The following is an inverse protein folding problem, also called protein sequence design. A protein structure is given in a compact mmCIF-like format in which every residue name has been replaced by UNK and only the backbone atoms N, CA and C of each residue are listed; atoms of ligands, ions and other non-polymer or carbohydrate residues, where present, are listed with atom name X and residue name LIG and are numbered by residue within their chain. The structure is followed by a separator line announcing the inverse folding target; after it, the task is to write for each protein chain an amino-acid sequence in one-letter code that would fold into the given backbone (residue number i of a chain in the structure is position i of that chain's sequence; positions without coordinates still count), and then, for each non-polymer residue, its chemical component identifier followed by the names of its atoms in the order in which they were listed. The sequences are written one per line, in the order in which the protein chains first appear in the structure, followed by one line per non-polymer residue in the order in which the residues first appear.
data_IF_515903386788
#
_entry.id   IF_515903386788
#
_cell.length_a   1.000
_cell.length_b   1.000
_cell.length_c   1.000
_cell.angle_alpha   90.00
_cell.angle_beta   90.00
_cell.angle_gamma   90.00
#
_symmetry.space_group_name_H-M   'P 1'
#
loop_
_entity.id
_entity.type
_entity.pdbx_description
1 polymer ?
#
# COMPACT_ATOMS: atom_id res chain seq x y z
N UNK A 1 0.12 -17.48 -12.24
CA UNK A 1 1.82 -16.26 -12.48
C UNK A 1 2.63 -15.64 -11.31
N UNK A 2 3.60 -15.13 -11.30
CA UNK A 2 4.74 -13.99 -10.28
C UNK A 2 5.23 -13.23 -11.62
N UNK A 3 4.81 -12.25 -12.15
CA UNK A 3 5.74 -11.21 -13.20
C UNK A 3 6.54 -10.71 -12.41
N UNK A 4 7.81 -10.39 -12.27
CA UNK A 4 8.64 -9.49 -11.66
C UNK A 4 9.03 -8.35 -12.51
N UNK A 5 8.60 -7.06 -12.29
CA UNK A 5 9.36 -5.71 -12.92
C UNK A 5 10.31 -5.20 -12.19
N UNK A 6 11.72 -5.52 -12.63
CA UNK A 6 12.94 -5.08 -11.81
C UNK A 6 13.13 -3.43 -10.89
N UNK A 7 11.88 -2.62 -11.84
CA UNK A 7 11.41 -1.71 -10.79
C UNK A 7 10.09 -1.34 -11.77
N UNK A 8 8.80 -0.86 -10.73
CA UNK A 8 7.85 -0.20 -11.33
C UNK A 8 8.01 0.59 -12.46
N UNK A 9 9.00 1.82 -12.72
CA UNK A 9 9.65 2.38 -13.47
C UNK A 9 9.53 1.64 -14.82
N UNK A 10 10.20 0.54 -15.00
CA UNK A 10 9.87 -0.04 -16.11
C UNK A 10 8.36 -0.66 -16.58
N UNK A 11 7.76 -1.20 -15.29
CA UNK A 11 6.49 -1.47 -16.14
C UNK A 11 5.51 -0.44 -16.90
N UNK A 12 5.39 0.85 -17.11
CA UNK A 12 4.79 1.62 -18.00
C UNK A 12 5.27 0.94 -19.67
N UNK A 13 6.37 0.29 -19.86
CA UNK A 13 6.06 -0.82 -20.98
C UNK A 13 5.03 -1.49 -21.18
N UNK A 14 4.98 -1.81 -20.13
CA UNK A 14 3.57 -3.22 -20.27
C UNK A 14 2.20 -2.90 -19.23
N UNK A 15 2.15 -1.50 -19.15
CA UNK A 15 1.18 -1.43 -18.23
C UNK A 15 -0.50 -1.68 -19.28
N UNK A 16 -0.35 -1.64 -20.34
CA UNK A 16 -1.56 -1.86 -21.12
C UNK A 16 -1.87 -3.62 -20.72
N UNK A 17 -0.78 -4.05 -20.78
CA UNK A 17 -1.08 -5.74 -20.35
C UNK A 17 -1.58 -5.87 -19.01
N UNK A 18 -0.82 -4.89 -18.44
CA UNK A 18 -1.34 -4.91 -16.76
C UNK A 18 -3.18 -4.52 -16.65
N UNK A 19 -3.36 -3.54 -17.34
CA UNK A 19 -4.75 -3.08 -17.72
C UNK A 19 -5.97 -3.44 -18.02
N UNK A 20 -5.57 -3.48 -19.45
CA UNK A 20 -6.21 -3.53 -20.66
C UNK A 20 -6.46 -5.08 -20.41
N UNK A 21 -5.22 -6.07 -20.86
CA UNK A 21 -5.65 -7.56 -20.57
C UNK A 21 -5.82 -8.18 -19.32
N UNK A 22 -4.85 -8.10 -18.07
CA UNK A 22 -5.51 -8.39 -16.87
C UNK A 22 -6.33 -8.17 -16.42
N UNK A 23 -6.31 -6.95 -15.67
CA UNK A 23 -7.58 -6.01 -14.80
C UNK A 23 -9.34 -5.93 -15.39
N UNK A 24 -9.59 -5.77 -16.43
CA UNK A 24 -10.64 -5.55 -17.00
C UNK A 24 -10.88 -7.11 -17.62
N UNK A 25 -10.45 -8.15 -17.76
CA UNK A 25 -10.71 -9.14 -18.48
C UNK A 25 -12.08 -10.16 -17.67
N UNK A 26 -12.29 -9.93 -16.45
CA UNK A 26 -13.07 -10.95 -16.00
C UNK A 26 -14.25 -9.90 -15.94
N UNK A 27 -14.41 -8.56 -15.88
CA UNK A 27 -15.65 -7.76 -16.41
C UNK A 27 -15.99 -8.01 -17.50
N UNK A 28 -14.64 -8.05 -18.87
CA UNK A 28 -15.79 -7.64 -20.44
C UNK A 28 -15.84 -9.17 -20.31
N UNK A 29 -15.61 -10.22 -19.77
CA UNK A 29 -15.85 -11.64 -19.82
C UNK A 29 -16.89 -12.17 -19.32
N UNK A 30 -17.94 -11.24 -18.68
CA UNK A 30 -18.74 -11.19 -17.54
C UNK A 30 -18.97 -12.56 -16.98
N UNK A 31 -17.47 -12.71 -16.03
CA UNK A 31 -17.12 -12.99 -14.72
C UNK A 31 -16.59 -14.79 -15.39
N UNK A 32 -16.34 -14.81 -16.98
CA UNK A 32 -15.86 -15.86 -17.17
C UNK A 32 -14.90 -16.33 -17.23
N UNK A 33 -14.21 -15.19 -17.03
CA UNK A 33 -12.55 -15.69 -17.46
C UNK A 33 -11.56 -15.05 -16.24
N UNK A 34 -11.06 -15.53 -15.55
CA UNK A 34 -10.20 -14.82 -13.91
C UNK A 34 -8.80 -14.78 -14.85
N UNK A 35 -7.94 -13.79 -14.41
CA UNK A 35 -6.51 -13.56 -14.63
C UNK A 35 -6.09 -13.84 -13.42
N UNK A 36 -5.63 -15.14 -12.59
CA UNK A 36 -4.84 -14.99 -11.43
C UNK A 36 -2.73 -14.95 -11.80
N UNK A 37 -3.01 -13.44 -11.26
CA UNK A 37 -1.50 -12.81 -12.01
C UNK A 37 -1.10 -11.86 -10.34
N UNK A 38 -0.15 -12.04 -10.39
CA UNK A 38 1.07 -11.29 -9.43
C UNK A 38 1.92 -10.49 -10.03
N UNK A 39 1.70 -8.76 -10.29
CA UNK A 39 3.03 -7.94 -10.60
C UNK A 39 3.87 -7.48 -9.25
N UNK A 40 4.65 -7.64 -9.09
CA UNK A 40 5.38 -7.25 -7.75
C UNK A 40 7.12 -6.74 -8.48
N UNK A 41 7.77 -6.15 -7.84
CA UNK A 41 8.72 -5.57 -7.53
C UNK A 41 8.78 -4.15 -6.57
N UNK A 42 9.89 -3.21 -6.85
CA UNK A 42 9.87 -2.28 -6.19
C UNK A 42 9.63 -1.16 -6.56
N UNK A 43 9.33 -0.02 -6.05
CA UNK A 43 8.62 1.11 -6.80
C UNK A 43 8.56 2.41 -5.68
N UNK A 44 8.75 3.28 -6.48
CA UNK A 44 9.43 4.73 -5.51
C UNK A 44 10.46 5.18 -5.51
N UNK A 45 11.02 5.86 -4.74
CA UNK A 45 12.34 6.37 -4.45
C UNK A 45 13.05 5.33 -4.18
N UNK A 46 14.59 5.83 -4.04
CA UNK A 46 15.67 4.84 -4.37
C UNK A 46 16.95 5.68 -3.67
N UNK A 47 17.98 5.33 -3.58
CA UNK A 47 19.05 6.17 -3.01
C UNK A 47 19.88 6.48 -4.32
N UNK A 48 19.71 7.15 -4.71
CA UNK A 48 20.43 8.16 -5.86
C UNK A 48 20.16 7.67 -7.34
N UNK A 49 19.14 7.38 -7.33
CA UNK A 49 19.10 6.92 -9.03
C UNK A 49 18.52 7.96 -10.24
N UNK A 50 17.81 9.18 -9.77
CA UNK A 50 17.44 10.19 -10.48
C UNK A 50 16.31 9.88 -11.02
N UNK A 51 15.67 10.77 -11.92
CA UNK A 51 14.34 10.87 -12.04
C UNK A 51 13.83 9.80 -12.76
N UNK A 52 14.11 8.51 -13.45
CA UNK A 52 13.40 7.80 -14.25
C UNK A 52 13.13 6.62 -13.70
N UNK A 53 14.34 6.31 -12.18
CA UNK A 53 14.37 5.04 -11.76
C UNK A 53 13.61 5.47 -10.03
N UNK A 54 12.72 7.10 -10.03
CA UNK A 54 12.04 7.00 -8.65
C UNK A 54 10.55 7.09 -8.54
N UNK A 55 9.92 6.67 -9.60
CA UNK A 55 8.79 7.07 -9.67
C UNK A 55 7.71 5.99 -8.32
N UNK A 56 7.20 6.52 -8.00
CA UNK A 56 5.69 5.94 -7.25
C UNK A 56 4.59 5.91 -8.49
N UNK A 57 4.29 4.20 -8.81
CA UNK A 57 2.73 4.13 -9.13
C UNK A 57 1.54 3.77 -8.47
N UNK A 58 1.71 3.82 -7.05
CA UNK A 58 0.30 3.89 -6.26
C UNK A 58 -0.89 4.38 -6.88
N UNK A 59 -0.47 5.75 -7.08
CA UNK A 59 -1.65 6.35 -7.18
C UNK A 59 -2.28 6.06 -8.40
N UNK A 60 -1.64 5.33 -9.66
CA UNK A 60 -1.78 4.69 -11.01
C UNK A 60 -2.47 3.88 -11.49
N UNK A 61 -1.85 2.76 -10.25
CA UNK A 61 -2.40 1.39 -10.06
C UNK A 61 -3.44 0.97 -9.31
N UNK A 62 -3.85 1.83 -8.73
CA UNK A 62 -4.87 2.08 -7.41
C UNK A 62 -6.25 2.68 -8.00
N UNK A 63 -6.03 3.57 -8.99
CA UNK A 63 -7.13 4.12 -10.16
C UNK A 63 -7.69 2.65 -11.09
N UNK A 64 -7.46 1.84 -11.07
CA UNK A 64 -7.67 0.98 -12.44
C UNK A 64 -8.55 -0.04 -12.06
N UNK A 65 -10.25 -0.16 -12.03
CA UNK A 65 -10.97 -1.16 -11.46
C UNK A 65 -10.76 -2.84 -12.61
N UNK A 66 -10.56 -3.64 -11.74
CA UNK A 66 -10.34 -5.22 -11.56
C UNK A 66 -9.17 -5.00 -11.03
N UNK A 67 -8.09 -4.09 -10.19
CA UNK A 67 -6.80 -4.19 -10.12
C UNK A 67 -7.26 -4.45 -8.67
N UNK A 68 -6.32 -5.19 -7.54
CA UNK A 68 -6.05 -5.37 -5.97
C UNK A 68 -4.81 -4.59 -6.30
N UNK A 69 -4.27 -3.63 -5.27
CA UNK A 69 -3.12 -2.88 -5.04
C UNK A 69 -2.76 -2.72 -3.52
N UNK A 70 -1.79 -3.46 -3.72
CA UNK A 70 -0.80 -3.73 -2.02
C UNK A 70 0.35 -2.87 -2.04
N UNK A 71 0.75 -2.43 -1.12
CA UNK A 71 2.07 -1.73 -0.82
C UNK A 71 2.40 -1.96 0.33
N UNK A 72 3.46 -2.70 0.71
CA UNK A 72 3.45 -3.17 2.30
C UNK A 72 4.85 -2.53 2.89
N UNK A 73 4.83 -2.36 4.44
CA UNK A 73 5.53 -1.88 4.85
C UNK A 73 6.87 -2.87 5.84
N UNK A 74 6.51 -3.80 6.00
CA UNK A 74 7.28 -4.43 7.25
C UNK A 74 7.60 -5.92 6.67
N UNK A 75 7.77 -6.68 7.04
CA UNK A 75 8.35 -8.29 6.74
C UNK A 75 7.21 -8.95 7.39
N UNK A 76 6.30 -8.78 8.23
CA UNK A 76 4.94 -9.36 8.46
C UNK A 76 3.94 -8.90 7.27
N UNK A 77 3.50 -7.66 6.79
CA UNK A 77 3.15 -6.93 4.93
C UNK A 77 3.45 -8.13 4.27
N UNK A 78 4.71 -7.54 3.83
CA UNK A 78 5.52 -8.09 2.90
C UNK A 78 5.24 -9.60 2.46
N UNK A 79 5.60 -10.57 3.89
CA UNK A 79 5.11 -11.99 3.99
C UNK A 79 3.44 -12.40 3.57
N UNK A 80 3.17 -11.65 4.14
CA UNK A 80 1.36 -11.85 4.24
C UNK A 80 0.47 -11.38 2.87
N UNK A 81 0.95 -10.18 2.63
CA UNK A 81 0.25 -9.58 1.31
C UNK A 81 0.66 -10.57 0.29
N UNK A 82 1.83 -11.14 0.12
CA UNK A 82 2.12 -11.64 -1.05
C UNK A 82 2.05 -12.88 -1.55
N UNK A 83 1.68 -13.50 0.19
CA UNK A 83 0.79 -14.97 0.11
C UNK A 83 -0.30 -14.89 -0.23
N UNK A 84 -1.56 -13.86 -0.11
CA UNK A 84 -2.43 -13.44 -0.69
C UNK A 84 -2.90 -13.07 -1.90
N UNK A 85 -1.68 -12.20 -2.31
CA UNK A 85 -1.66 -12.09 -3.73
C UNK A 85 -1.70 -13.06 -4.74
N UNK A 86 -0.67 -14.11 -4.27
CA UNK A 86 -0.42 -15.36 -5.20
C UNK A 86 -1.85 -16.27 -5.07
N UNK A 87 -2.67 -16.26 -4.29
CA UNK A 87 -4.27 -17.03 -3.41
C UNK A 87 -5.01 -16.21 -4.30
N UNK A 88 -5.21 -14.86 -4.40
CA UNK A 88 -6.11 -14.22 -5.07
C UNK A 88 -6.46 -14.36 -6.72
N UNK A 89 -7.28 -14.77 -7.46
CA UNK A 89 -7.81 -15.51 -8.36
C UNK A 89 -8.36 -13.93 -9.38
N UNK A 90 -7.82 -12.92 -9.13
CA UNK A 90 -7.48 -11.97 -9.67
C UNK A 90 -6.09 -10.99 -10.15
N UNK A 91 -6.16 -10.07 -10.57
CA UNK A 91 -4.61 -9.60 -10.82
C UNK A 91 -4.15 -8.35 -9.62
N UNK A 92 -2.98 -8.70 -9.38
CA UNK A 92 -2.84 -7.96 -7.76
C UNK A 92 -1.17 -6.96 -7.75
N UNK A 93 -1.56 -6.29 -7.98
CA UNK A 93 0.16 -5.26 -7.86
C UNK A 93 0.51 -5.12 -6.33
N UNK A 94 1.47 -5.86 -6.68
CA UNK A 94 2.38 -5.66 -5.23
C UNK A 94 3.61 -4.54 -5.26
N UNK A 95 3.34 -3.72 -4.98
CA UNK A 95 4.08 -1.97 -4.48
C UNK A 95 4.98 -2.37 -3.36
N UNK A 96 6.30 -3.02 -3.56
CA UNK A 96 7.44 -3.20 -2.97
C UNK A 96 8.59 -2.04 -2.69
N UNK A 97 9.65 -1.60 -1.67
CA UNK A 97 10.20 -0.77 -1.79
C UNK A 97 11.90 -1.20 -1.91
N UNK A 98 12.44 -0.60 -2.00
CA UNK A 98 14.20 -1.43 -2.11
C UNK A 98 14.72 -0.69 -1.69
N UNK A 99 15.15 0.49 -0.39
CA UNK A 99 15.09 0.53 0.70
C UNK A 99 14.33 -0.20 1.98
N UNK A 100 13.51 -0.99 1.99
CA UNK A 100 12.83 -1.55 2.66
C UNK A 100 13.15 -3.02 2.86
N UNK A 101 14.15 -3.58 1.52
CA UNK A 101 14.75 -5.08 1.47
C UNK A 101 15.38 -5.28 2.57
N UNK A 102 16.44 -4.29 2.55
CA UNK A 102 17.95 -4.57 3.75
C UNK A 102 17.43 -4.70 5.20
N UNK A 103 15.89 -4.31 5.20
CA UNK A 103 15.18 -3.26 6.85
C UNK A 103 15.09 -4.66 7.96
N UNK A 104 15.51 -4.47 9.60
CA UNK A 104 14.81 -5.74 9.76
C UNK A 104 13.61 -5.37 10.73
N UNK A 105 12.98 -6.62 10.84
CA UNK A 105 11.76 -6.30 11.55
C UNK A 105 11.48 -7.28 12.48
N UNK A 106 11.03 -7.22 13.43
CA UNK A 106 10.47 -8.26 14.78
C UNK A 106 9.26 -9.00 13.64
N UNK A 107 9.53 -10.53 14.16
CA UNK A 107 8.30 -11.07 13.41
C UNK A 107 7.60 -12.00 14.35
N UNK A 108 6.54 -12.20 13.97
CA UNK A 108 5.61 -13.18 15.37
C UNK A 108 5.73 -14.44 14.91
N UNK A 109 5.76 -15.50 15.55
CA UNK A 109 5.56 -16.77 15.32
C UNK A 109 4.42 -17.02 14.50
N UNK A 110 3.63 -16.43 14.65
CA UNK A 110 1.97 -16.46 13.08
C UNK A 110 2.83 -16.44 12.08
N UNK A 111 3.69 -15.63 12.00
CA UNK A 111 3.65 -14.54 10.46
C UNK A 111 4.89 -15.70 10.02
N UNK A 112 5.42 -16.31 10.75
CA UNK A 112 6.65 -17.73 10.56
C UNK A 112 5.95 -19.06 9.64
N UNK A 113 4.60 -19.40 10.02
CA UNK A 113 3.43 -19.76 9.79
C UNK A 113 3.37 -19.80 8.04
N UNK A 114 3.00 -20.99 7.42
CA UNK A 114 3.00 -21.36 6.12
C UNK A 114 1.61 -20.95 5.72
N UNK A 115 0.41 -20.80 6.37
CA UNK A 115 -0.78 -20.26 6.11
C UNK A 115 -0.84 -18.68 6.63
N UNK A 116 0.27 -18.23 6.86
CA UNK A 116 0.33 -16.84 7.46
C UNK A 116 -0.29 -16.11 6.13
N UNK A 117 -1.48 -15.08 6.17
CA UNK A 117 -2.30 -14.13 5.08
C UNK A 117 -2.44 -12.86 5.85
N UNK A 118 -2.28 -11.92 5.32
CA UNK A 118 -2.92 -10.44 5.56
C UNK A 118 -3.57 -10.33 4.60
N UNK A 119 -5.15 -10.11 4.90
CA UNK A 119 -6.33 -9.77 3.86
C UNK A 119 -6.03 -8.25 3.37
N UNK A 120 -5.94 -8.72 2.12
CA UNK A 120 -6.67 -7.20 1.13
C UNK A 120 -7.42 -6.54 1.01
N UNK A 121 -7.17 -5.08 1.36
CA UNK A 121 -8.32 -4.36 1.66
C UNK A 121 -8.22 -4.53 3.17
N UNK A 122 -7.20 -4.57 4.11
CA UNK A 122 -7.68 -4.33 5.78
C UNK A 122 -6.18 -3.61 5.70
N UNK A 123 -5.83 -2.35 6.55
CA UNK A 123 -4.88 -1.83 7.11
C UNK A 123 -4.41 -2.50 8.28
N UNK A 124 -3.47 -1.30 9.08
CA UNK A 124 -3.21 -1.83 10.37
C UNK A 124 -2.49 -0.67 10.80
N UNK A 125 -3.62 -0.43 12.40
CA UNK A 125 -2.87 0.34 13.68
C UNK A 125 -1.61 0.37 14.00
N UNK A 126 -0.17 0.54 13.40
CA UNK A 126 1.06 0.24 14.00
C UNK A 126 1.13 1.28 15.02
N UNK A 127 0.25 2.23 15.69
CA UNK A 127 0.57 2.64 16.35
C UNK A 127 -0.60 3.31 16.97
N UNK A 128 -1.29 3.60 18.67
CA UNK A 128 -2.11 3.60 19.46
C UNK A 128 -2.44 5.22 19.23
N UNK A 129 -3.28 5.79 19.48
CA UNK A 129 -2.99 7.16 19.69
C UNK A 129 -4.40 8.01 20.03
N UNK A 130 -4.37 9.07 20.09
CA UNK A 130 -5.84 10.23 20.55
C UNK A 130 -5.70 11.53 19.90
N UNK A 131 -4.59 12.43 19.55
CA UNK A 131 -4.67 13.20 19.03
C UNK A 131 -4.38 14.22 17.73
N UNK A 132 -3.83 12.83 16.82
CA UNK A 132 -4.10 13.12 15.40
C UNK A 132 -4.03 11.99 15.05
N UNK A 133 -4.60 11.40 13.69
CA UNK A 133 -4.52 10.48 13.04
C UNK A 133 -3.32 10.47 11.74
N UNK A 134 -2.24 10.29 11.63
CA UNK A 134 -1.34 9.88 10.69
C UNK A 134 -1.34 8.47 9.14
N UNK A 135 -1.92 8.69 8.34
CA UNK A 135 -2.11 7.45 7.48
C UNK A 135 -0.96 7.47 6.41
N UNK A 136 -0.18 6.01 5.99
CA UNK A 136 0.66 6.28 5.43
C UNK A 136 0.32 4.63 4.55
N UNK A 137 1.42 4.71 3.98
CA UNK A 137 1.87 3.27 3.04
C UNK A 137 3.41 3.17 2.75
N UNK A 138 3.87 1.90 2.49
CA UNK A 138 5.19 1.85 2.26
C UNK A 138 6.27 2.24 3.56
N UNK A 139 7.62 2.64 2.66
CA UNK A 139 8.62 3.65 3.75
C UNK A 139 8.24 4.84 4.29
N UNK A 140 6.65 5.31 4.41
CA UNK A 140 6.35 6.75 4.77
C UNK A 140 5.75 6.11 6.11
N UNK A 141 5.32 4.86 6.21
CA UNK A 141 5.18 4.49 7.68
C UNK A 141 5.91 4.37 8.83
N UNK A 142 7.32 4.30 8.07
CA UNK A 142 8.32 4.60 9.17
C UNK A 142 8.52 6.05 9.63
N UNK A 143 8.83 6.71 8.49
CA UNK A 143 8.62 8.20 8.87
C UNK A 143 7.21 8.62 10.01
N UNK A 144 5.84 8.37 9.91
CA UNK A 144 5.07 8.23 11.03
C UNK A 144 5.59 8.53 12.13
N UNK A 145 5.85 6.79 12.17
CA UNK A 145 6.46 6.23 13.39
C UNK A 145 7.26 7.01 13.88
N UNK A 146 8.45 7.22 13.22
CA UNK A 146 9.91 8.08 13.68
C UNK A 146 9.20 9.36 14.36
N UNK A 147 8.02 10.38 13.46
CA UNK A 147 7.77 11.57 13.93
C UNK A 147 6.85 11.29 14.92
N UNK A 148 5.97 10.43 14.80
CA UNK A 148 4.91 9.90 16.30
C UNK A 148 6.21 9.68 17.91
N UNK A 149 6.99 9.43 17.53
CA UNK A 149 7.99 8.75 18.71
C UNK A 149 8.20 10.52 19.36
N UNK A 150 8.76 11.44 18.15
CA UNK A 150 9.23 12.89 18.55
C UNK A 150 8.11 13.46 18.86
N UNK A 151 6.69 13.68 18.71
CA UNK A 151 5.89 14.08 18.96
C UNK A 151 4.83 13.83 20.49
N UNK A 152 5.44 12.32 21.11
CA UNK A 152 5.35 12.01 22.39
C UNK A 152 5.98 12.31 23.06
N UNK A 153 7.51 12.98 22.78
CA UNK A 153 7.83 13.67 24.11
C UNK A 153 7.51 15.17 24.06
N UNK A 154 6.71 15.04 22.79
CA UNK A 154 5.90 16.88 23.43
C UNK A 154 4.38 16.57 24.11
N UNK A 155 3.58 15.30 24.05
CA UNK A 155 2.74 14.82 24.41
C UNK A 155 1.63 15.04 23.97
N UNK A 156 2.29 14.77 22.32
CA UNK A 156 1.10 14.36 21.27
C UNK A 156 1.34 12.93 20.88
N UNK A 157 -0.02 12.70 20.71
CA UNK A 157 0.20 10.74 20.79
C UNK A 157 -0.71 10.37 19.20
N UNK A 158 0.12 10.17 18.64
CA UNK A 158 -0.39 10.22 17.21
C UNK A 158 -0.87 8.29 16.99
N UNK A 159 -1.95 8.77 16.21
CA UNK A 159 -2.41 7.31 15.60
C UNK A 159 -1.81 7.00 14.31
N UNK A 160 -1.40 5.78 14.12
CA UNK A 160 -0.30 5.30 12.94
C UNK A 160 -0.93 4.39 11.98
N UNK A 161 -1.75 4.82 10.96
CA UNK A 161 -2.27 3.58 10.22
C UNK A 161 -1.43 3.56 9.69
N UNK A 162 -0.94 2.25 8.85
CA UNK A 162 -0.21 1.87 7.74
C UNK A 162 -1.56 1.10 6.78
N UNK A 163 -1.65 1.42 5.73
CA UNK A 163 -2.71 1.44 4.35
C UNK A 163 -2.87 0.03 4.03
N UNK A 164 -1.59 -0.81 3.98
CA UNK A 164 -0.89 -1.77 3.64
C UNK A 164 -1.74 -2.16 1.96
N UNK A 165 -3.11 -1.98 1.85
CA UNK A 165 -3.92 -1.89 0.61
C UNK A 165 -4.41 -0.09 -0.32
N UNK A 166 -3.96 0.03 -1.40
CA UNK A 166 -4.17 1.43 -1.69
C UNK A 166 -5.33 1.36 -2.40
N UNK A 167 -5.74 -0.47 -2.69
CA UNK A 167 -7.04 -0.90 -3.84
C UNK A 167 -7.55 -2.07 -3.43
N UNK A 168 -8.47 -2.41 -2.65
CA UNK A 168 -9.09 -1.64 -2.29
C UNK A 168 -8.75 -0.60 -0.61
N UNK A 169 -9.21 0.21 -0.25
CA UNK A 169 -8.72 1.01 0.54
C UNK A 169 -9.87 1.10 1.55
N UNK A 170 -9.18 0.41 2.82
CA UNK A 170 -9.33 0.49 4.65
C UNK A 170 -10.59 1.69 4.54
N UNK A 171 -11.09 2.13 4.48
CA UNK A 171 -11.83 3.47 4.96
C UNK A 171 -12.62 3.47 5.87
N UNK A 172 -12.92 2.10 6.33
CA UNK A 172 -13.34 1.92 7.61
C UNK A 172 -12.31 2.20 8.60
N UNK A 173 -11.26 1.76 8.44
CA UNK A 173 -9.98 2.17 9.82
C UNK A 173 -9.84 3.71 9.68
N UNK A 174 -9.53 4.08 8.61
CA UNK A 174 -9.00 5.51 8.68
C UNK A 174 -10.21 6.29 8.91
N UNK A 175 -11.78 6.25 8.96
CA UNK A 175 -12.83 6.77 9.19
C UNK A 175 -12.96 6.57 11.20
N UNK A 176 -12.77 5.66 11.43
CA UNK A 176 -12.78 5.27 12.55
C UNK A 176 -12.03 6.19 13.89
N UNK A 177 -10.64 5.94 12.96
CA UNK A 177 -9.21 6.64 13.50
C UNK A 177 -9.90 8.20 13.90
N UNK A 178 -9.60 8.75 12.82
CA UNK A 178 -10.03 10.28 12.63
C UNK A 178 -11.48 10.34 13.29
N UNK A 179 -12.79 10.09 13.55
CA UNK A 179 -13.46 10.15 14.49
C UNK A 179 -13.41 10.58 16.18
N UNK A 180 -12.70 9.48 15.58
CA UNK A 180 -11.47 9.16 17.73
C UNK A 180 -10.75 10.56 17.56
N UNK A 181 -9.87 11.07 16.62
CA UNK A 181 -8.99 12.07 16.99
C UNK A 181 -8.85 13.23 16.39
N UNK A 182 -10.02 13.95 15.80
CA UNK A 182 -10.30 14.42 14.69
C UNK A 182 -9.53 15.09 13.99
N UNK A 183 -8.57 14.89 13.37
CA UNK A 183 -7.53 15.65 13.02
C UNK A 183 -6.73 14.30 11.42
N UNK A 184 -6.42 14.59 10.63
CA UNK A 184 -5.89 13.86 9.71
C UNK A 184 -4.73 14.48 9.10
N UNK A 185 -3.55 13.45 8.73
CA UNK A 185 -2.12 13.59 7.88
C UNK A 185 -1.97 12.92 7.10
N UNK A 186 -2.50 12.62 5.80
CA UNK A 186 -1.92 11.62 4.72
C UNK A 186 -0.21 12.06 4.34
N UNK A 187 0.52 10.97 4.36
CA UNK A 187 1.85 11.03 4.05
C UNK A 187 2.42 9.98 3.23
N UNK A 188 2.67 10.68 2.07
CA UNK A 188 3.20 9.35 0.61
C UNK A 188 4.52 10.03 0.38
N UNK A 189 5.21 9.16 -0.49
CA UNK A 189 6.65 9.55 -1.09
C UNK A 189 6.11 9.46 -2.56
N UNK A 190 4.95 9.29 -3.02
CA UNK A 190 4.11 9.99 -4.56
C UNK A 190 3.90 11.76 -5.06
N UNK A 191 4.21 11.30 -5.85
CA UNK A 191 3.56 13.18 -6.10
C UNK A 191 2.18 13.36 -6.20
N UNK A 192 2.35 14.83 -5.25
CA UNK A 192 1.75 14.98 -4.62
C UNK A 192 -0.11 15.22 -5.69
N UNK A 193 0.15 15.85 -6.51
CA UNK A 193 -1.26 15.98 -7.65
C UNK A 193 -1.63 14.53 -7.94
N UNK A 194 -3.30 14.63 -7.82
CA UNK A 194 -3.65 12.93 -7.76
C UNK A 194 -2.71 11.78 -7.13
N UNK A 195 -2.37 11.82 -5.99
CA UNK A 195 -1.66 10.69 -5.51
C UNK A 195 -2.98 10.41 -4.65
N UNK A 196 -2.14 8.96 -3.35
CA UNK A 196 -3.10 8.66 -2.32
C UNK A 196 -3.85 9.62 -1.75
N UNK A 197 -3.02 10.34 -0.87
CA UNK A 197 -3.50 11.49 -0.11
C UNK A 197 -4.57 11.94 -0.58
N UNK A 198 -4.72 12.47 -1.99
CA UNK A 198 -5.82 13.32 -2.42
C UNK A 198 -7.10 12.31 -2.37
N UNK A 199 -7.22 11.24 -2.85
CA UNK A 199 -8.05 9.87 -2.71
C UNK A 199 -8.43 10.03 -1.44
N UNK A 200 -7.85 9.99 -0.27
CA UNK A 200 -8.19 10.01 1.14
C UNK A 200 -8.98 10.91 1.75
N UNK A 201 -8.15 12.27 1.37
CA UNK A 201 -8.78 13.54 1.86
C UNK A 201 -10.50 13.79 0.95
N UNK A 202 -10.97 13.14 0.16
CA UNK A 202 -11.58 13.76 -0.95
C UNK A 202 -12.68 12.61 -0.10
N UNK A 203 -12.67 11.16 0.42
CA UNK A 203 -13.39 10.37 1.30
C UNK A 203 -13.73 10.58 2.67
N UNK A 204 -12.36 11.91 3.34
CA UNK A 204 -12.55 12.10 4.59
C UNK A 204 -13.18 13.29 4.95
N UNK A 205 -13.76 14.17 3.54
CA UNK A 205 -13.92 15.78 3.67
C UNK A 205 -15.26 16.07 4.14
N UNK A 206 -15.82 16.61 5.31
CA UNK A 206 -16.35 17.07 5.58
C UNK A 206 -17.94 15.65 6.78
N UNK A 207 -17.27 14.59 6.73
CA UNK A 207 -17.79 13.69 7.72
C UNK A 207 -16.70 13.76 9.13
#
# INVERSE_FOLDING_TARGET
PICEFMTFNFSMQAIDQVVNSAAKTFYMSAGTINVPVVFRGPNGAAAGVAAQHSQCFGAWYSHVPGLKVVSPYNCEDSRGLLKAAIRDPDPVVCLENEILYGATYPVSDEALSKDFLIPIGKAKIERAGKHITLVAHSKAVETCLEGAKELAGKGIECEVINLRSLRPLDDETIMKSVMKTNHLITVEQGWPQSGIGAEISAKNHGK
#
